data_IF_564369756041
#
_entry.id   IF_564369756041
#
_cell.length_a   1.000
_cell.length_b   1.000
_cell.length_c   1.000
_cell.angle_alpha   90.00
_cell.angle_beta   90.00
_cell.angle_gamma   90.00
#
_symmetry.space_group_name_H-M   'P 1'
#
loop_
_entity.id
_entity.type
_entity.pdbx_description
1 polymer ?
#
# COMPACT_ATOMS: atom_id res chain seq x y z
N UNK A 1 -13.82 12.32 -6.66
CA UNK A 1 -13.99 10.82 -7.40
C UNK A 1 -14.45 9.79 -6.51
N UNK A 2 -15.47 9.02 -6.36
CA UNK A 2 -16.43 8.43 -5.60
C UNK A 2 -15.41 7.89 -4.58
N UNK A 3 -15.96 8.06 -3.94
CA UNK A 3 -15.93 7.65 -2.45
C UNK A 3 -17.03 6.82 -2.35
N UNK A 4 -16.37 5.39 -3.65
CA UNK A 4 -17.74 3.98 -3.97
C UNK A 4 -17.29 3.48 -2.95
N UNK A 5 -17.88 2.76 -2.15
CA UNK A 5 -17.89 1.58 -0.91
C UNK A 5 -17.23 0.68 -1.41
N UNK A 6 -16.17 -0.06 -0.33
CA UNK A 6 -15.66 -1.72 -1.21
C UNK A 6 -16.74 -2.56 -1.34
N UNK A 7 -16.86 -3.20 -2.27
CA UNK A 7 -17.27 -4.41 -2.50
C UNK A 7 -16.92 -5.77 -2.34
N UNK A 8 -17.48 -6.73 -1.41
CA UNK A 8 -16.88 -7.67 -1.21
C UNK A 8 -17.33 -8.56 -1.69
N UNK A 9 -17.29 -9.92 -2.80
CA UNK A 9 -17.67 -11.09 -3.36
C UNK A 9 -17.37 -12.09 -2.11
N UNK A 10 -17.35 -13.04 -2.28
CA UNK A 10 -17.02 -14.28 -1.42
C UNK A 10 -16.96 -15.36 -2.53
N UNK A 11 -16.25 -15.95 -2.48
CA UNK A 11 -16.48 -17.92 -3.08
C UNK A 11 -16.76 -18.92 -2.26
N UNK A 12 -17.40 -20.26 -2.72
CA UNK A 12 -17.85 -20.74 -1.78
C UNK A 12 -16.69 -21.27 -0.74
N UNK A 13 -15.48 -21.23 -1.21
CA UNK A 13 -14.43 -21.92 -0.24
C UNK A 13 -14.00 -20.68 0.80
N UNK A 14 -14.58 -19.02 0.81
CA UNK A 14 -14.15 -18.09 1.34
C UNK A 14 -14.35 -18.40 2.92
N UNK A 15 -13.53 -18.12 4.18
CA UNK A 15 -13.73 -17.90 4.93
C UNK A 15 -15.07 -16.73 5.32
N UNK A 16 -16.21 -17.29 6.18
CA UNK A 16 -17.28 -16.25 6.62
C UNK A 16 -16.99 -15.45 7.55
N UNK A 17 -16.38 -16.12 8.82
CA UNK A 17 -16.28 -15.31 9.78
C UNK A 17 -15.15 -14.01 9.52
N UNK A 18 -13.86 -14.41 8.75
CA UNK A 18 -12.42 -13.64 8.42
C UNK A 18 -13.54 -12.29 6.88
N UNK A 19 -14.37 -12.73 6.32
CA UNK A 19 -15.52 -11.82 5.41
C UNK A 19 -16.03 -11.23 5.79
N UNK A 20 -16.72 -11.22 7.40
CA UNK A 20 -17.48 -10.33 8.47
C UNK A 20 -16.49 -9.27 8.78
N UNK A 21 -15.28 -10.12 9.36
CA UNK A 21 -14.24 -8.93 9.91
C UNK A 21 -14.11 -8.16 8.83
N UNK A 22 -13.62 -8.11 7.61
CA UNK A 22 -13.31 -7.20 6.76
C UNK A 22 -14.51 -6.18 6.17
N UNK A 23 -15.78 -6.84 6.17
CA UNK A 23 -16.68 -5.64 6.03
C UNK A 23 -16.73 -5.05 6.82
N UNK A 24 -17.14 -5.56 8.55
CA UNK A 24 -16.78 -4.35 9.25
C UNK A 24 -15.86 -3.48 9.78
N UNK A 25 -14.56 -3.94 9.90
CA UNK A 25 -13.45 -3.37 9.88
C UNK A 25 -13.22 -1.90 8.13
N UNK A 26 -13.40 -2.36 7.54
CA UNK A 26 -13.28 -1.11 6.12
C UNK A 26 -14.33 -1.05 5.25
N UNK A 27 -15.59 -0.76 6.38
CA UNK A 27 -16.84 -0.58 5.64
C UNK A 27 -17.18 -1.11 4.56
N UNK A 28 -17.28 -2.12 4.14
CA UNK A 28 -17.26 -2.85 2.64
C UNK A 28 -18.90 -3.24 2.45
N UNK A 29 -19.17 -3.39 1.32
CA UNK A 29 -20.77 -4.05 0.98
C UNK A 29 -20.44 -5.21 0.22
N UNK A 30 -21.12 -6.09 0.99
CA UNK A 30 -21.08 -7.60 0.57
C UNK A 30 -21.80 -8.12 -0.44
N UNK A 31 -21.69 -8.27 -1.71
CA UNK A 31 -22.17 -8.87 -3.00
C UNK A 31 -22.24 -10.32 -2.73
N UNK A 32 -23.44 -10.64 -3.23
CA UNK A 32 -24.05 -11.99 -3.50
C UNK A 32 -23.30 -13.01 -4.68
N UNK A 33 -23.54 -11.41 -5.66
CA UNK A 33 -22.88 -12.28 -7.14
C UNK A 33 -22.11 -11.37 -7.40
N UNK A 34 -20.96 -12.04 -8.33
CA UNK A 34 -20.06 -11.27 -8.71
C UNK A 34 -20.07 -10.14 -9.79
N UNK A 35 -20.27 -8.84 -9.40
CA UNK A 35 -20.11 -7.89 -10.11
C UNK A 35 -20.16 -7.35 -11.60
N UNK A 36 -20.92 -7.33 -12.66
CA UNK A 36 -20.26 -7.42 -13.94
C UNK A 36 -19.28 -6.48 -14.36
N UNK A 37 -19.41 -4.88 -13.79
CA UNK A 37 -18.74 -4.33 -13.82
C UNK A 37 -17.89 -3.08 -12.73
N UNK A 38 -16.94 -2.41 -12.94
CA UNK A 38 -16.11 -1.69 -12.06
C UNK A 38 -15.25 -2.66 -10.90
N UNK A 39 -14.87 -2.50 -10.15
CA UNK A 39 -13.75 -2.93 -9.12
C UNK A 39 -14.43 -4.17 -7.85
N UNK A 40 -14.24 -5.00 -7.71
CA UNK A 40 -14.47 -5.71 -6.31
C UNK A 40 -13.50 -6.31 -5.87
N UNK A 41 -13.60 -6.46 -4.55
CA UNK A 41 -12.33 -7.38 -3.48
C UNK A 41 -13.25 -9.26 -3.78
N UNK A 42 -12.70 -10.16 -3.84
CA UNK A 42 -13.23 -11.01 -3.98
C UNK A 42 -12.01 -11.84 -2.93
N UNK A 43 -12.40 -12.58 -2.00
CA UNK A 43 -12.21 -13.33 -0.88
C UNK A 43 -12.23 -14.81 -1.18
N UNK A 44 -11.61 -15.61 -1.86
CA UNK A 44 -11.45 -17.11 -2.07
C UNK A 44 -10.76 -17.70 -0.54
N UNK A 45 -10.80 -19.08 -0.76
CA UNK A 45 -10.01 -20.15 0.50
C UNK A 45 -8.71 -19.47 1.24
N UNK A 46 -8.24 -18.32 -0.34
CA UNK A 46 -6.49 -18.33 -0.11
C UNK A 46 -6.48 -17.22 0.54
N UNK A 47 -6.78 -16.05 0.03
CA UNK A 47 -6.63 -14.73 -0.20
C UNK A 47 -7.67 -13.66 -0.71
N UNK A 48 -7.47 -12.38 0.00
CA UNK A 48 -8.09 -11.12 -0.64
C UNK A 48 -7.74 -11.01 -1.94
N UNK A 49 -8.07 -10.71 -3.07
CA UNK A 49 -7.92 -9.77 -4.72
C UNK A 49 -9.02 -8.74 -4.93
N UNK A 50 -8.30 -7.97 -5.48
CA UNK A 50 -9.39 -7.18 -5.97
C UNK A 50 -8.72 -7.32 -7.81
N UNK A 51 -10.19 -7.21 -8.08
CA UNK A 51 -10.60 -7.62 -9.38
C UNK A 51 -11.29 -6.62 -10.07
N UNK A 52 -11.05 -6.31 -11.34
CA UNK A 52 -11.55 -5.70 -12.17
C UNK A 52 -12.74 -6.31 -12.99
N UNK A 53 -13.80 -6.14 -13.18
CA UNK A 53 -14.94 -6.80 -13.77
C UNK A 53 -14.86 -6.58 -14.96
N UNK A 54 -14.74 -5.20 -15.51
CA UNK A 54 -15.02 -5.07 -17.05
C UNK A 54 -14.06 -5.75 -17.81
N UNK A 55 -12.81 -5.80 -17.03
CA UNK A 55 -12.06 -6.85 -18.26
C UNK A 55 -11.08 -7.78 -16.90
N UNK A 56 -11.54 -8.89 -17.55
CA UNK A 56 -11.24 -10.21 -16.80
C UNK A 56 -9.89 -10.64 -17.07
N UNK A 57 -9.60 -9.80 -18.26
CA UNK A 57 -7.68 -10.50 -18.62
C UNK A 57 -7.03 -10.02 -17.77
N UNK A 58 -6.71 -8.68 -17.67
CA UNK A 58 -6.05 -8.00 -16.58
C UNK A 58 -5.31 -9.00 -15.47
N UNK A 59 -6.13 -9.91 -14.86
CA UNK A 59 -5.81 -10.62 -13.33
C UNK A 59 -5.77 -9.48 -12.25
N UNK A 60 -6.12 -10.35 -11.15
CA UNK A 60 -6.38 -10.00 -10.10
C UNK A 60 -4.70 -9.59 -9.54
N UNK A 61 -5.60 -8.44 -8.74
CA UNK A 61 -4.60 -7.54 -7.97
C UNK A 61 -4.26 -8.40 -6.13
N UNK A 62 -3.32 -8.90 -6.30
CA UNK A 62 -3.09 -9.39 -4.24
C UNK A 62 -1.95 -8.55 -3.60
N UNK A 63 -1.64 -8.88 -2.63
CA UNK A 63 -0.53 -8.15 -2.04
C UNK A 63 0.21 -9.67 -1.29
N UNK A 64 1.21 -10.05 -1.79
CA UNK A 64 2.08 -11.30 -1.88
C UNK A 64 3.51 -10.70 -1.44
N UNK A 65 3.60 -11.11 0.27
CA UNK A 65 5.19 -10.55 0.76
C UNK A 65 5.57 -11.82 0.39
N UNK A 66 5.25 -13.11 0.73
CA UNK A 66 6.31 -14.04 0.35
C UNK A 66 6.64 -14.55 -1.19
N UNK A 67 5.59 -14.32 -2.25
CA UNK A 67 6.07 -14.27 -3.69
C UNK A 67 7.60 -12.93 -3.79
N UNK A 68 7.33 -12.29 -2.85
CA UNK A 68 8.21 -10.97 -2.67
C UNK A 68 9.55 -11.16 -2.40
N UNK A 69 9.41 -12.41 -1.35
CA UNK A 69 10.56 -12.87 -0.78
C UNK A 69 11.13 -12.93 -1.90
N UNK A 70 10.94 -13.41 -2.76
CA UNK A 70 11.82 -13.98 -4.31
C UNK A 70 12.26 -13.43 -5.06
N UNK A 71 11.33 -12.27 -5.28
CA UNK A 71 11.56 -11.04 -5.75
C UNK A 71 12.60 -9.69 -5.12
N UNK A 72 12.95 -9.97 -4.07
CA UNK A 72 13.63 -8.88 -3.17
C UNK A 72 14.95 -9.72 -3.35
N UNK A 73 15.00 -10.33 -3.55
CA UNK A 73 16.62 -11.55 -3.93
C UNK A 73 16.92 -10.76 -5.36
N UNK A 74 16.04 -10.20 -5.94
CA UNK A 74 16.34 -9.85 -7.91
C UNK A 74 16.57 -8.58 -8.02
N UNK A 75 15.49 -7.61 -6.88
CA UNK A 75 15.65 -6.16 -6.87
C UNK A 75 16.72 -5.26 -6.23
N UNK A 76 18.36 -5.37 -6.59
CA UNK A 76 18.66 -4.53 -5.52
C UNK A 76 18.92 -3.19 -5.49
N UNK A 77 18.59 -2.69 -7.03
CA UNK A 77 18.34 -1.41 -7.04
C UNK A 77 17.63 -0.20 -6.80
N UNK A 78 16.49 -0.73 -6.16
CA UNK A 78 14.93 0.64 -6.38
C UNK A 78 15.29 0.07 -4.37
N UNK A 79 15.22 -0.86 -3.70
CA UNK A 79 15.16 -1.49 -2.26
C UNK A 79 16.79 -0.23 -1.92
N UNK A 80 17.94 -0.47 -2.22
CA UNK A 80 19.04 0.44 -1.92
C UNK A 80 18.88 1.79 -2.15
N UNK A 81 17.64 2.64 -2.75
CA UNK A 81 17.53 3.93 -2.24
C UNK A 81 16.78 4.58 -1.41
N UNK A 82 15.53 3.54 -1.45
CA UNK A 82 14.83 3.78 0.14
C UNK A 82 15.60 3.45 1.34
N UNK A 83 16.09 2.50 1.62
CA UNK A 83 17.25 2.55 2.43
C UNK A 83 18.06 3.23 3.33
N UNK A 84 19.10 4.11 2.04
CA UNK A 84 19.48 5.31 1.96
C UNK A 84 18.91 6.18 2.78
N UNK A 85 17.59 7.01 2.17
CA UNK A 85 16.28 8.00 2.04
C UNK A 85 16.23 7.80 3.75
N UNK A 86 15.87 6.60 4.46
CA UNK A 86 15.65 6.81 5.76
C UNK A 86 16.66 6.30 6.72
N UNK A 87 18.01 6.32 6.16
CA UNK A 87 19.62 6.44 7.13
C UNK A 87 19.61 4.97 7.79
N UNK A 88 19.45 3.51 6.92
CA UNK A 88 19.45 2.44 7.58
C UNK A 88 21.10 2.20 6.88
N UNK A 89 22.08 2.23 8.31
CA UNK A 89 23.02 2.09 8.12
C UNK A 89 23.85 0.79 9.14
N UNK A 90 24.83 0.42 9.08
CA UNK A 90 25.12 -0.82 9.84
C UNK A 90 24.90 -0.62 11.62
N UNK A 91 23.98 -1.05 12.48
CA UNK A 91 23.84 -1.14 13.29
C UNK A 91 23.04 0.01 13.61
N UNK A 92 22.24 0.98 13.03
CA UNK A 92 21.45 1.53 12.97
C UNK A 92 19.58 1.36 12.35
N UNK A 93 18.54 1.06 12.96
CA UNK A 93 17.44 0.45 12.69
C UNK A 93 16.41 1.70 13.02
N UNK A 94 16.06 2.77 12.45
CA UNK A 94 15.13 3.64 12.82
C UNK A 94 13.63 3.07 13.20
N UNK A 95 13.18 3.89 13.63
CA UNK A 95 11.02 3.15 13.43
C UNK A 95 10.97 4.23 12.10
N UNK A 96 10.07 3.87 11.02
CA UNK A 96 9.44 4.91 10.27
C UNK A 96 7.84 4.48 10.56
N UNK A 97 7.20 5.49 10.08
CA UNK A 97 6.14 5.91 9.65
C UNK A 97 6.02 6.01 7.83
N UNK A 98 5.52 4.81 6.97
CA UNK A 98 4.90 5.41 6.26
C UNK A 98 3.87 5.63 5.82
N UNK A 99 3.41 6.97 5.20
CA UNK A 99 2.52 7.84 5.34
C UNK A 99 1.68 7.62 4.02
N UNK A 100 2.29 6.68 3.03
CA UNK A 100 1.60 6.02 1.84
C UNK A 100 1.90 5.20 1.33
N UNK A 101 1.27 4.15 2.43
CA UNK A 101 1.52 2.23 2.40
C UNK A 101 1.15 1.88 0.97
N UNK A 102 0.15 1.93 0.20
CA UNK A 102 0.14 1.22 -0.98
C UNK A 102 -0.32 -0.06 -1.11
N UNK A 103 0.61 -0.58 -1.46
CA UNK A 103 0.61 -2.39 -1.61
C UNK A 103 1.58 -2.60 -0.52
N UNK A 104 2.45 -1.62 0.42
CA UNK A 104 3.45 -1.97 1.45
C UNK A 104 4.38 -2.77 1.13
N UNK A 105 5.31 -2.28 -0.43
CA UNK A 105 6.64 -3.22 -0.98
C UNK A 105 7.55 -2.34 -0.06
N UNK A 106 7.54 -1.30 -0.37
CA UNK A 106 9.03 -0.61 0.46
C UNK A 106 8.48 -0.28 1.92
N UNK A 107 7.72 -0.52 2.65
CA UNK A 107 7.75 -1.34 4.11
C UNK A 107 8.09 -2.23 4.18
N UNK A 108 7.98 -2.94 3.58
CA UNK A 108 8.84 -4.37 3.98
C UNK A 108 9.65 -4.91 3.04
N UNK A 109 10.20 -4.09 2.78
CA UNK A 109 11.76 -3.97 2.00
C UNK A 109 12.38 -3.58 3.56
N UNK A 110 11.90 -2.52 4.07
CA UNK A 110 12.18 -1.43 4.91
C UNK A 110 12.79 -2.54 6.11
N UNK A 111 11.29 -3.35 6.72
CA UNK A 111 10.91 -4.20 7.35
C UNK A 111 11.75 -5.66 7.67
N UNK A 112 11.86 -5.97 6.35
CA UNK A 112 13.02 -7.04 6.13
C UNK A 112 14.32 -6.45 6.70
N UNK A 113 14.70 -5.46 6.33
CA UNK A 113 16.31 -4.89 6.91
C UNK A 113 16.30 -4.91 8.09
N UNK A 114 15.38 -4.70 8.89
CA UNK A 114 15.56 -4.92 10.51
C UNK A 114 14.33 -3.43 11.16
N UNK A 115 13.71 -2.25 10.10
CA UNK A 115 13.26 -1.48 10.92
C UNK A 115 11.55 -2.00 11.45
N UNK A 116 11.29 -0.92 12.23
CA UNK A 116 9.86 -1.07 12.98
C UNK A 116 9.07 -0.11 11.92
N UNK A 117 8.34 -0.68 10.98
CA UNK A 117 7.77 0.26 9.95
C UNK A 117 6.02 0.43 10.22
N UNK A 118 5.31 1.61 10.45
CA UNK A 118 3.99 1.78 10.73
C UNK A 118 2.92 2.20 9.50
N UNK A 119 2.69 1.48 8.81
CA UNK A 119 1.96 1.54 7.53
C UNK A 119 0.91 2.72 7.83
N UNK A 120 0.49 3.59 7.10
CA UNK A 120 -0.79 4.40 6.86
C UNK A 120 -1.30 4.18 5.68
N UNK A 121 -3.12 3.68 5.46
CA UNK A 121 -3.74 3.77 4.48
C UNK A 121 -4.79 4.46 4.39
N UNK A 122 -5.21 4.81 3.74
CA UNK A 122 -6.69 5.87 3.41
C UNK A 122 -7.61 5.20 2.29
N UNK A 123 -7.48 4.48 1.81
CA UNK A 123 -8.62 3.57 0.86
C UNK A 123 -8.83 2.57 1.35
N UNK A 124 -9.80 2.01 1.60
CA UNK A 124 -10.32 0.55 2.72
C UNK A 124 -10.03 -0.33 1.32
N UNK A 125 -10.01 0.22 0.34
CA UNK A 125 -9.80 -1.37 -1.51
C UNK A 125 -8.48 -1.46 -0.70
N UNK A 126 -7.10 -0.34 -0.25
CA UNK A 126 -6.01 -1.02 -0.62
C UNK A 126 -5.28 -1.57 0.48
N UNK A 127 -6.25 -0.96 2.02
CA UNK A 127 -5.86 -1.34 3.20
C UNK A 127 -6.34 -2.80 3.36
N UNK A 128 -7.57 -3.58 3.40
CA UNK A 128 -7.92 -5.06 3.11
C UNK A 128 -7.14 -5.16 2.57
N UNK A 129 -6.63 -5.06 1.15
CA UNK A 129 -5.38 -6.09 0.37
C UNK A 129 -4.23 -6.13 1.40
N UNK A 130 -3.61 -4.94 1.61
CA UNK A 130 -2.67 -5.05 2.48
C UNK A 130 -2.69 -5.63 3.87
N UNK A 131 -3.84 -5.62 4.54
CA UNK A 131 -4.26 -6.09 5.78
C UNK A 131 -4.06 -7.94 5.41
N UNK A 132 -4.93 -8.18 4.20
CA UNK A 132 -4.70 -9.30 4.10
C UNK A 132 -3.82 -10.45 3.70
N UNK A 133 -2.60 -9.32 2.98
CA UNK A 133 -1.04 -9.86 2.85
C UNK A 133 -0.77 -10.11 4.07
N UNK A 134 -0.95 -8.86 5.09
CA UNK A 134 0.29 -9.32 6.41
C UNK A 134 -0.18 -10.31 7.66
N UNK A 135 -1.66 -10.18 7.00
CA UNK A 135 -2.67 -11.79 7.76
C UNK A 135 -1.54 -13.26 7.12
N UNK A 136 -1.50 -12.95 6.05
CA UNK A 136 -0.97 -14.59 5.44
C UNK A 136 0.77 -14.63 6.18
N UNK A 137 1.72 -12.95 5.85
CA UNK A 137 2.56 -13.58 5.96
C UNK A 137 2.88 -13.71 7.17
N UNK A 138 1.85 -13.06 8.44
CA UNK A 138 2.62 -13.39 9.96
C UNK A 138 2.34 -14.66 9.85
N UNK A 139 0.97 -15.15 9.55
CA UNK A 139 0.98 -16.50 9.91
C UNK A 139 2.37 -17.83 9.10
N UNK A 140 3.55 -17.30 8.08
CA UNK A 140 4.22 -17.76 7.28
C UNK A 140 5.64 -18.04 8.76
N UNK A 141 6.03 -19.00 8.56
CA UNK A 141 6.79 -19.67 9.17
C UNK A 141 8.37 -19.46 9.22
N UNK A 142 8.82 -18.64 8.26
CA UNK A 142 9.94 -18.23 7.97
C UNK A 142 9.76 -16.66 8.44
N UNK A 143 8.76 -15.71 7.81
CA UNK A 143 8.67 -14.46 8.34
C UNK A 143 8.19 -14.17 9.18
N UNK A 144 7.04 -14.94 9.21
CA UNK A 144 5.78 -14.68 10.26
C UNK A 144 6.26 -13.56 11.40
N UNK A 145 6.93 -14.40 12.65
CA UNK A 145 7.82 -13.54 13.59
C UNK A 145 8.04 -12.51 13.52
N UNK A 146 9.07 -12.06 12.63
CA UNK A 146 9.61 -10.61 12.63
C UNK A 146 8.91 -9.51 11.71
N UNK A 147 8.29 -9.86 10.90
CA UNK A 147 6.84 -9.43 10.39
C UNK A 147 5.42 -9.03 11.29
N UNK A 148 5.21 -9.98 12.41
CA UNK A 148 4.59 -9.39 13.64
C UNK A 148 5.03 -8.73 14.10
N UNK A 149 6.26 -8.48 14.82
CA UNK A 149 7.07 -7.47 15.21
C UNK A 149 7.09 -6.35 14.83
N UNK A 150 7.62 -6.47 13.42
CA UNK A 150 8.15 -5.19 12.51
C UNK A 150 6.99 -4.18 11.71
N UNK A 151 5.72 -5.01 11.49
CA UNK A 151 4.82 -4.59 10.25
C UNK A 151 3.83 -4.24 10.85
N UNK A 152 3.29 -3.08 11.02
CA UNK A 152 1.77 -2.35 11.79
C UNK A 152 1.18 -1.58 10.73
N UNK A 153 -0.29 -2.35 9.99
CA UNK A 153 -1.01 -1.44 9.09
C UNK A 153 -1.69 -0.53 10.34
N UNK A 154 -2.31 0.93 10.29
CA UNK A 154 -3.04 1.73 10.71
C UNK A 154 -3.80 1.83 9.52
N UNK A 155 -5.52 1.62 9.10
CA UNK A 155 -6.43 2.01 8.55
C UNK A 155 -6.88 3.35 9.06
N UNK A 156 -6.70 4.31 8.30
CA UNK A 156 -6.91 5.92 8.61
C UNK A 156 -7.86 6.59 7.69
N UNK A 157 -9.01 6.53 7.68
CA UNK A 157 -10.06 7.18 6.43
C UNK A 157 -9.70 8.66 6.39
N UNK A 158 -9.25 9.43 7.44
CA UNK A 158 -9.11 10.99 7.59
C UNK A 158 -7.79 11.02 8.19
N UNK A 159 -7.23 12.18 8.47
CA UNK A 159 -5.84 12.70 9.31
C UNK A 159 -6.82 12.78 10.49
N UNK A 160 -8.35 13.06 10.89
CA UNK A 160 -8.13 12.97 12.28
C UNK A 160 -7.81 11.88 13.04
N UNK A 161 -8.24 10.81 12.08
CA UNK A 161 -8.31 9.21 12.47
C UNK A 161 -6.56 9.32 13.35
N UNK A 162 -5.68 9.80 12.73
CA UNK A 162 -4.33 9.90 13.15
C UNK A 162 -4.14 10.52 14.57
N UNK A 163 -4.59 11.46 14.84
CA UNK A 163 -4.43 12.55 16.11
C UNK A 163 -4.50 11.55 17.46
N UNK A 164 -5.73 10.47 17.33
CA UNK A 164 -5.22 10.00 18.86
C UNK A 164 -4.09 8.49 18.62
N UNK A 165 -3.28 8.41 17.64
CA UNK A 165 -2.65 7.59 17.77
C UNK A 165 -1.47 7.12 18.55
N UNK A 166 -0.71 8.70 18.78
CA UNK A 166 -0.02 9.09 19.32
C UNK A 166 1.46 8.51 18.49
N UNK A 167 1.86 8.78 17.62
CA UNK A 167 2.85 8.04 16.37
C UNK A 167 4.12 8.81 16.52
N UNK A 168 4.89 8.03 16.94
CA UNK A 168 6.28 9.04 17.09
C UNK A 168 7.29 7.26 16.32
N UNK A 169 7.92 8.30 15.42
CA UNK A 169 9.29 7.10 14.65
C UNK A 169 10.27 8.42 13.92
N UNK A 170 11.04 8.01 14.17
CA UNK A 170 12.74 8.25 13.19
C UNK A 170 12.20 9.00 11.89
N UNK A 171 11.96 8.34 11.32
CA UNK A 171 11.59 8.93 10.25
C UNK A 171 9.94 8.87 9.56
N UNK A 172 9.74 9.91 8.68
CA UNK A 172 8.34 9.81 8.02
C UNK A 172 8.78 9.41 6.59
N UNK A 173 8.42 8.86 5.70
CA UNK A 173 8.77 8.12 4.40
C UNK A 173 6.93 8.41 3.60
N UNK A 174 7.20 9.43 2.81
CA UNK A 174 6.10 9.36 1.91
C UNK A 174 6.32 9.64 0.03
N UNK A 175 5.69 8.78 0.01
CA UNK A 175 5.39 8.45 -1.90
C UNK A 175 4.21 8.95 -2.31
N UNK A 176 3.87 10.07 -2.53
CA UNK A 176 2.45 10.15 -2.94
C UNK A 176 2.63 9.79 -4.12
N UNK A 177 1.57 9.47 -4.58
CA UNK A 177 1.26 9.41 -6.28
C UNK A 177 1.27 10.16 -6.77
N UNK A 178 2.03 10.53 -7.33
CA UNK A 178 1.85 11.98 -8.35
C UNK A 178 0.73 11.73 -9.34
N UNK A 179 -0.44 12.46 -9.64
CA UNK A 179 -1.34 12.02 -10.99
C UNK A 179 -0.56 12.31 -12.10
N UNK A 180 -0.59 11.18 -12.97
CA UNK A 180 0.06 11.36 -14.12
C UNK A 180 -0.54 12.98 -15.17
N UNK A 181 1.03 13.70 -15.21
CA UNK A 181 0.73 15.05 -15.93
C UNK A 181 0.33 14.29 -17.44
N UNK A 182 -0.14 14.81 -18.22
CA UNK A 182 0.05 14.88 -19.67
C UNK A 182 1.35 15.24 -20.34
N UNK A 183 2.78 14.41 -20.45
CA UNK A 183 3.37 15.31 -20.88
C UNK A 183 3.63 15.98 -22.30
N UNK A 184 3.24 17.43 -21.64
CA UNK A 184 3.65 18.45 -22.70
C UNK A 184 5.43 18.47 -22.37
N UNK A 185 5.81 17.74 -22.48
CA UNK A 185 7.46 18.18 -22.46
C UNK A 185 7.44 18.06 -24.20
N UNK A 186 7.31 19.86 -24.86
CA UNK A 186 7.96 19.98 -26.10
C UNK A 186 9.70 19.98 -26.25
N UNK A 187 10.08 18.78 -26.09
CA UNK A 187 11.33 19.27 -26.79
C UNK A 187 11.72 18.20 -27.84
N UNK A 188 12.17 19.30 -28.76
CA UNK A 188 12.29 18.74 -30.18
C UNK A 188 12.68 17.00 -30.94
N UNK A 189 11.61 17.10 -32.24
CA UNK A 189 11.75 15.97 -32.98
C UNK A 189 13.36 15.45 -33.46
N UNK A 190 13.40 14.00 -33.60
CA UNK A 190 14.11 13.60 -35.04
C UNK A 190 13.66 11.88 -34.11
N UNK A 191 12.15 12.00 -35.15
CA UNK A 191 11.49 10.57 -36.21
C UNK A 191 12.22 8.76 -35.81
N UNK A 192 11.81 8.26 -34.70
CA UNK A 192 10.00 7.31 -35.58
C UNK A 192 11.08 6.14 -35.68
N UNK A 193 10.71 4.76 -35.54
CA UNK A 193 9.46 4.31 -35.50
C UNK A 193 9.19 3.26 -34.69
N UNK A 194 8.78 2.62 -33.35
CA UNK A 194 8.03 1.46 -33.59
C UNK A 194 6.52 1.24 -32.35
N UNK A 195 5.36 1.17 -33.01
CA UNK A 195 3.92 1.16 -33.19
C UNK A 195 3.66 0.72 -31.07
N UNK A 196 2.99 1.57 -30.55
CA UNK A 196 2.09 1.08 -29.46
C UNK A 196 1.81 -0.42 -29.49
N UNK A 197 1.68 -0.82 -28.21
CA UNK A 197 0.67 -1.86 -27.80
C UNK A 197 0.44 -1.75 -26.31
N UNK A 198 -0.97 -0.89 -26.51
CA UNK A 198 -1.40 -0.68 -24.74
C UNK A 198 -1.83 -1.89 -23.81
N UNK A 199 -0.63 -2.08 -23.21
CA UNK A 199 -0.64 -2.97 -21.84
C UNK A 199 0.16 -2.22 -20.61
N UNK A 200 -0.55 -1.51 -20.24
CA UNK A 200 -0.49 -0.71 -18.58
C UNK A 200 -1.30 0.86 -18.65
N UNK A 201 -2.39 0.66 -18.71
CA UNK A 201 -2.78 1.94 -17.85
C UNK A 201 -4.05 1.66 -16.76
N UNK A 202 -4.51 0.20 -16.32
CA UNK A 202 -5.28 0.11 -15.12
C UNK A 202 -4.80 -0.17 -14.02
N UNK A 203 -3.06 -0.60 -14.17
CA UNK A 203 -2.31 -0.57 -13.21
C UNK A 203 -2.05 0.67 -11.91
N UNK A 204 -2.12 1.98 -12.84
CA UNK A 204 -2.15 2.96 -12.43
C UNK A 204 -3.63 4.06 -11.49
N UNK A 205 -4.32 3.18 -12.25
CA UNK A 205 -6.10 4.18 -11.78
C UNK A 205 -6.34 4.34 -10.51
N UNK A 206 -6.04 2.92 -9.71
CA UNK A 206 -6.46 2.51 -8.46
C UNK A 206 -5.47 3.62 -7.26
N UNK A 207 -4.41 4.00 -7.48
CA UNK A 207 -3.84 5.11 -6.59
C UNK A 207 -3.83 6.78 -6.16
N UNK A 208 -4.60 6.87 -7.17
CA UNK A 208 -4.71 8.62 -7.60
C UNK A 208 -5.49 9.19 -6.68
N UNK A 209 -5.03 9.65 -5.47
CA UNK A 209 -5.31 10.59 -4.38
C UNK A 209 -4.94 10.37 -3.44
N UNK A 210 -4.30 11.56 -2.32
CA UNK A 210 -4.00 12.33 -2.01
C UNK A 210 -3.00 13.23 -2.03
N UNK A 211 -2.80 14.58 -2.20
CA UNK A 211 -1.70 15.53 -1.92
C UNK A 211 -1.49 15.40 0.03
N UNK A 212 -0.66 15.03 -0.19
CA UNK A 212 -0.29 15.78 1.94
C UNK A 212 0.67 16.38 1.57
N UNK A 213 0.27 18.15 2.15
CA UNK A 213 1.08 19.08 2.37
C UNK A 213 2.35 19.27 3.66
N UNK A 214 3.62 19.35 3.04
CA UNK A 214 4.71 19.20 3.98
C UNK A 214 4.37 18.95 4.96
N UNK A 215 5.98 17.78 5.54
CA UNK A 215 6.45 17.54 6.65
C UNK A 215 7.87 18.15 6.57
N UNK A 216 8.24 19.15 7.97
CA UNK A 216 9.32 19.37 7.93
C UNK A 216 10.73 18.61 8.71
N UNK A 217 11.71 18.34 7.73
CA UNK A 217 12.56 17.78 8.40
C UNK A 217 13.15 18.33 9.29
N UNK A 218 13.40 17.54 10.47
CA UNK A 218 14.61 18.26 11.68
C UNK A 218 15.76 17.61 11.89
N UNK A 219 16.78 18.03 11.07
CA UNK A 219 17.70 17.89 11.09
C UNK A 219 18.97 17.45 12.18
N UNK A 220 18.22 16.89 13.63
CA UNK A 220 18.71 17.35 14.59
C UNK A 220 18.20 16.70 15.67
N UNK A 221 18.24 14.95 15.98
CA UNK A 221 18.50 13.74 16.54
C UNK A 221 16.67 13.85 17.39
N UNK A 222 16.22 14.46 16.69
CA UNK A 222 14.81 14.60 17.58
C UNK A 222 13.57 13.91 16.87
N UNK A 223 12.79 12.57 17.74
CA UNK A 223 11.98 11.78 16.84
C UNK A 223 11.35 12.77 16.57
N UNK A 224 10.52 12.29 15.21
CA UNK A 224 9.21 12.96 14.23
C UNK A 224 8.22 12.67 14.70
N UNK A 225 7.19 13.74 15.67
CA UNK A 225 6.13 13.75 15.55
C UNK A 225 5.14 14.16 14.51
N UNK A 226 3.79 13.59 13.92
CA UNK A 226 3.30 14.11 13.52
C UNK A 226 2.06 14.78 14.33
N UNK A 227 2.65 16.14 14.12
CA UNK A 227 1.78 17.22 14.98
C UNK A 227 0.60 18.46 13.94
N UNK A 228 -0.32 18.62 13.89
CA UNK A 228 -0.71 19.71 13.15
C UNK A 228 -0.55 20.43 12.67
N UNK A 229 -0.87 20.57 11.53
CA UNK A 229 -0.83 21.94 10.60
C UNK A 229 -1.81 23.41 11.71
N UNK A 230 -1.72 23.72 12.50
CA UNK A 230 -2.58 24.89 12.70
C UNK A 230 -3.10 25.99 11.52
N UNK A 231 -4.08 25.87 11.48
CA UNK A 231 -5.34 26.27 11.12
C UNK A 231 -5.14 27.81 11.23
N UNK A 232 -4.76 28.62 10.03
CA UNK A 232 -5.13 30.07 9.77
C UNK A 232 -6.04 29.99 8.38
#
# INVERSE_FOLDING_TARGET
MDSQQPRLYCEQSADTDYANSLIERFAMQRCEQLPETGFCLVLDGESLALRYCDEAKLGDVKVDFLAGRVAHRRQYGGAEAVSKAVGVKKGQRPSVIDGTAGLGRDAFVLANLGCKVTMLERSPWVAALLDDGLRRAKADADIGSWVTERMRLIYASSIDDLTHQQLQADVVYLDPMYPHRKKSAQVKKRDASFSATGRCRLRCRLVVGASFESCTKTSSGKKAQLCRASSR
#
